data_IF_185164161219
#
_entry.id   IF_185164161219
#
_cell.length_a   1.000
_cell.length_b   1.000
_cell.length_c   1.000
_cell.angle_alpha   90.00
_cell.angle_beta   90.00
_cell.angle_gamma   90.00
#
_symmetry.space_group_name_H-M   'P 1'
#
loop_
_entity.id
_entity.type
_entity.pdbx_description
1 polymer ?
#
# COMPACT_ATOMS: atom_id res chain seq x y z
N UNK A 1 13.22 0.50 -27.90
CA UNK A 1 12.56 1.57 -26.78
C UNK A 1 11.43 2.14 -27.46
N UNK A 2 10.48 2.20 -26.91
CA UNK A 2 8.91 3.02 -27.30
C UNK A 2 8.95 4.02 -26.72
N UNK A 3 8.72 5.23 -27.79
CA UNK A 3 8.85 6.64 -28.01
C UNK A 3 7.05 7.07 -28.20
N UNK A 4 6.89 7.50 -27.45
CA UNK A 4 5.37 8.44 -27.89
C UNK A 4 5.31 10.04 -28.49
N UNK A 5 5.05 10.15 -30.11
CA UNK A 5 5.26 11.23 -30.85
C UNK A 5 3.89 12.04 -30.75
N UNK A 6 4.01 13.30 -31.04
CA UNK A 6 3.14 13.85 -31.43
C UNK A 6 3.45 14.69 -33.06
N UNK A 7 2.50 14.71 -33.88
CA UNK A 7 3.35 15.63 -34.86
C UNK A 7 2.06 16.04 -35.61
N UNK A 8 2.29 16.97 -36.74
CA UNK A 8 1.12 17.19 -37.46
C UNK A 8 1.30 16.60 -38.68
N UNK A 9 0.15 16.09 -39.46
CA UNK A 9 0.31 15.75 -40.76
C UNK A 9 -1.03 16.24 -41.50
N UNK A 10 -1.07 16.70 -43.12
CA UNK A 10 -2.44 17.60 -43.42
C UNK A 10 -3.35 18.20 -42.06
N UNK A 11 -2.61 19.22 -41.76
CA UNK A 11 -3.15 19.78 -40.81
C UNK A 11 -3.81 19.32 -39.59
N UNK A 12 -3.50 18.17 -39.40
CA UNK A 12 -3.73 17.19 -37.86
C UNK A 12 -2.92 16.72 -37.33
N UNK A 13 -3.38 17.20 -36.07
CA UNK A 13 -2.43 16.48 -35.34
C UNK A 13 -2.67 15.07 -34.96
N UNK A 14 -1.66 14.44 -34.82
CA UNK A 14 -1.41 12.69 -34.65
C UNK A 14 -0.39 12.76 -33.45
N UNK A 15 -1.24 11.86 -32.14
CA UNK A 15 -0.14 11.27 -30.99
C UNK A 15 -0.23 9.69 -31.55
N UNK A 16 0.73 8.97 -31.72
CA UNK A 16 1.13 7.51 -31.51
C UNK A 16 2.85 7.24 -31.23
N UNK A 17 2.33 6.21 -30.92
CA UNK A 17 3.83 5.08 -30.56
C UNK A 17 4.45 4.78 -31.66
N UNK A 18 5.79 4.16 -31.43
CA UNK A 18 7.05 4.22 -32.15
C UNK A 18 7.77 3.64 -31.60
N UNK A 19 8.05 2.43 -32.03
CA UNK A 19 9.56 1.91 -31.36
C UNK A 19 10.91 1.73 -32.28
N UNK A 20 11.33 2.42 -31.45
CA UNK A 20 13.16 2.39 -31.95
C UNK A 20 14.08 3.03 -30.94
N UNK A 21 15.08 3.22 -31.41
CA UNK A 21 16.51 2.75 -30.73
C UNK A 21 16.88 4.09 -30.15
N UNK A 22 16.61 5.17 -30.52
CA UNK A 22 16.94 6.74 -30.06
C UNK A 22 15.42 7.75 -30.24
N UNK A 23 15.66 9.17 -29.60
CA UNK A 23 14.77 9.82 -29.91
C UNK A 23 14.72 10.38 -31.21
N UNK A 24 16.19 10.39 -31.92
CA UNK A 24 16.49 11.33 -33.10
C UNK A 24 16.30 10.10 -34.11
N UNK A 25 16.58 8.50 -34.46
CA UNK A 25 15.69 8.09 -34.60
C UNK A 25 14.19 8.47 -35.02
N UNK A 26 13.54 8.65 -34.22
CA UNK A 26 11.95 8.48 -34.50
C UNK A 26 11.63 10.72 -34.95
N UNK A 27 12.86 10.95 -35.15
CA UNK A 27 12.09 12.27 -35.25
C UNK A 27 12.82 12.22 -37.12
N UNK A 28 13.59 11.56 -37.64
CA UNK A 28 14.34 11.15 -38.60
C UNK A 28 13.37 10.49 -39.17
N UNK A 29 12.57 9.18 -38.64
CA UNK A 29 11.71 8.66 -39.46
C UNK A 29 10.08 9.67 -39.04
N UNK A 30 9.96 10.41 -38.96
CA UNK A 30 9.09 11.19 -39.12
C UNK A 30 8.88 12.59 -40.20
N UNK A 31 10.40 12.88 -40.19
CA UNK A 31 10.60 13.82 -41.43
C UNK A 31 10.55 13.11 -42.62
N UNK A 32 11.24 12.10 -42.59
CA UNK A 32 11.33 11.39 -44.23
C UNK A 32 9.72 10.70 -44.65
N UNK A 33 8.69 10.77 -43.54
CA UNK A 33 7.05 10.39 -44.24
C UNK A 33 6.28 11.50 -43.57
N UNK A 34 6.55 13.11 -43.96
CA UNK A 34 6.36 14.43 -44.08
C UNK A 34 5.09 14.34 -42.70
N UNK A 35 5.97 14.10 -41.56
CA UNK A 35 5.04 14.45 -40.66
C UNK A 35 6.02 15.55 -40.23
N UNK A 36 5.71 16.78 -39.42
CA UNK A 36 5.98 17.64 -38.35
C UNK A 36 6.37 17.20 -36.67
N UNK A 37 7.54 16.70 -36.35
CA UNK A 37 7.43 16.62 -35.05
C UNK A 37 6.69 17.59 -34.24
N UNK A 38 6.14 17.28 -33.29
CA UNK A 38 5.82 18.90 -32.20
C UNK A 38 6.12 18.22 -31.00
N UNK A 39 6.41 17.04 -30.39
CA UNK A 39 7.41 16.30 -29.13
C UNK A 39 7.30 14.94 -29.30
N UNK A 40 8.76 14.80 -28.98
CA UNK A 40 8.96 13.26 -28.81
C UNK A 40 9.83 12.84 -27.69
N UNK A 41 8.82 11.93 -26.98
CA UNK A 41 8.84 12.03 -25.23
C UNK A 41 9.31 10.03 -25.63
N UNK A 42 10.03 9.57 -24.33
CA UNK A 42 10.62 8.38 -24.51
C UNK A 42 9.56 7.62 -22.94
N UNK A 43 8.49 6.49 -23.92
CA UNK A 43 7.78 5.76 -22.82
C UNK A 43 8.51 5.26 -21.81
N UNK A 44 9.32 5.59 -20.89
CA UNK A 44 9.69 5.40 -19.62
C UNK A 44 8.36 5.39 -18.39
N UNK A 45 8.89 4.69 -17.78
CA UNK A 45 8.39 3.76 -16.39
C UNK A 45 7.49 4.92 -15.81
N UNK A 46 6.27 5.45 -15.86
CA UNK A 46 5.51 5.92 -15.21
C UNK A 46 4.28 5.42 -15.00
N UNK A 47 4.81 4.18 -14.97
CA UNK A 47 3.50 2.82 -15.01
C UNK A 47 3.10 2.88 -13.56
N UNK A 48 3.71 2.94 -12.48
CA UNK A 48 3.68 2.49 -11.05
C UNK A 48 2.25 3.07 -10.40
N UNK A 49 2.41 4.22 -10.83
CA UNK A 49 1.17 5.34 -10.03
C UNK A 49 -0.01 5.12 -10.69
N UNK A 50 0.09 4.55 -12.24
CA UNK A 50 -0.73 4.24 -12.85
C UNK A 50 -1.40 3.17 -12.69
N UNK A 51 -0.76 1.84 -12.64
CA UNK A 51 -1.10 0.55 -11.99
C UNK A 51 -1.89 0.66 -10.78
N UNK A 52 -1.31 1.47 -9.88
CA UNK A 52 -2.14 1.02 -8.68
C UNK A 52 -3.42 2.29 -8.67
N UNK A 53 -3.85 3.19 -9.88
CA UNK A 53 -4.63 3.71 -9.90
C UNK A 53 -5.97 2.74 -11.01
N UNK A 54 -5.30 1.83 -11.89
CA UNK A 54 -6.10 0.74 -12.69
C UNK A 54 -6.61 0.07 -11.61
N UNK A 55 -5.50 -1.05 -10.70
CA UNK A 55 -5.84 -1.48 -9.86
C UNK A 55 -7.39 -1.59 -8.56
N UNK A 56 -7.30 -0.25 -8.20
CA UNK A 56 -8.34 -0.27 -7.34
C UNK A 56 -9.40 0.18 -8.29
N UNK A 57 -9.78 0.38 -10.03
CA UNK A 57 -10.93 0.37 -10.59
C UNK A 57 -11.37 -1.21 -11.19
N UNK A 58 -9.93 -1.62 -11.01
CA UNK A 58 -10.42 -3.31 -11.58
C UNK A 58 -11.47 -3.93 -10.40
N UNK A 59 -10.88 -3.68 -9.39
CA UNK A 59 -11.82 -4.14 -8.30
C UNK A 59 -13.51 -3.59 -8.36
N UNK A 60 -13.78 -2.43 -8.72
CA UNK A 60 -14.95 -2.40 -8.83
C UNK A 60 -15.52 -2.64 -10.31
N UNK A 61 -15.09 -3.29 -10.99
CA UNK A 61 -15.20 -3.46 -12.21
C UNK A 61 -15.93 -5.11 -11.98
N UNK A 62 -14.74 -5.71 -11.38
CA UNK A 62 -15.24 -7.09 -10.96
C UNK A 62 -16.10 -7.30 -9.90
N UNK A 63 -16.00 -6.45 -9.22
CA UNK A 63 -17.52 -6.31 -8.63
C UNK A 63 -18.49 -5.99 -9.19
N UNK A 64 -18.41 -5.42 -10.50
CA UNK A 64 -19.86 -5.29 -11.11
C UNK A 64 -19.97 -6.12 -12.12
N UNK A 65 -19.23 -6.84 -12.29
CA UNK A 65 -18.72 -8.01 -12.74
C UNK A 65 -19.74 -9.56 -12.57
N UNK A 66 -19.19 -9.59 -11.17
CA UNK A 66 -19.73 -10.44 -10.22
C UNK A 66 -21.82 -10.31 -9.98
N UNK A 67 -21.97 -8.90 -10.18
CA UNK A 67 -22.93 -8.87 -9.95
C UNK A 67 -23.63 -9.01 -11.18
N UNK A 68 -23.06 -9.08 -12.25
CA UNK A 68 -23.74 -9.41 -13.20
C UNK A 68 -23.98 -10.36 -13.56
N UNK A 69 -22.96 -11.19 -12.99
CA UNK A 69 -23.23 -12.55 -12.88
C UNK A 69 -23.88 -13.26 -12.23
N UNK A 70 -24.20 -12.48 -11.39
CA UNK A 70 -25.19 -12.96 -10.70
C UNK A 70 -26.65 -12.38 -10.55
N UNK A 71 -27.00 -12.02 -11.32
CA UNK A 71 -27.90 -11.66 -12.20
C UNK A 71 -28.20 -12.75 -12.93
N UNK A 72 -27.57 -13.61 -13.41
CA UNK A 72 -27.90 -14.80 -14.40
C UNK A 72 -27.31 -14.57 -15.88
N UNK A 73 -27.17 -13.18 -16.12
CA UNK A 73 -26.21 -13.01 -17.10
C UNK A 73 -24.84 -13.79 -17.98
N UNK A 74 -24.62 -13.95 -18.96
CA UNK A 74 -23.34 -15.16 -19.71
C UNK A 74 -22.08 -13.94 -18.92
N UNK A 75 -21.14 -14.45 -19.02
CA UNK A 75 -20.00 -14.10 -19.05
C UNK A 75 -19.50 -13.22 -19.98
N UNK A 76 -19.78 -13.37 -21.31
CA UNK A 76 -20.05 -12.66 -22.68
C UNK A 76 -20.46 -11.20 -22.16
N UNK A 77 -22.12 -11.72 -21.57
CA UNK A 77 -22.98 -10.53 -22.37
C UNK A 77 -22.39 -9.06 -20.52
N UNK A 78 -21.84 -10.03 -19.36
CA UNK A 78 -21.26 -9.08 -18.34
C UNK A 78 -20.08 -8.30 -18.97
N UNK A 79 -19.36 -9.12 -19.89
CA UNK A 79 -18.06 -8.37 -20.41
C UNK A 79 -18.74 -6.60 -21.18
N UNK A 80 -19.14 -7.38 -21.87
CA UNK A 80 -19.47 -6.17 -23.05
C UNK A 80 -20.78 -5.03 -21.99
N UNK A 81 -21.42 -5.18 -21.04
CA UNK A 81 -21.58 -4.26 -20.35
C UNK A 81 -20.91 -3.33 -19.46
N UNK A 82 -19.75 -4.38 -18.76
CA UNK A 82 -18.64 -3.33 -18.06
C UNK A 82 -17.93 -2.26 -19.49
N UNK A 83 -17.64 -2.93 -20.75
CA UNK A 83 -17.33 -2.71 -21.82
C UNK A 83 -18.11 -1.57 -22.29
N UNK A 84 -19.20 -0.90 -21.99
CA UNK A 84 -20.05 0.18 -22.08
C UNK A 84 -19.97 1.05 -21.06
N UNK A 85 -19.68 0.59 -19.83
CA UNK A 85 -19.71 1.12 -18.48
C UNK A 85 -18.51 1.92 -18.21
N UNK A 86 -17.47 1.22 -18.71
CA UNK A 86 -16.18 1.65 -18.48
C UNK A 86 -15.88 3.18 -19.15
N UNK A 87 -15.30 4.10 -18.94
CA UNK A 87 -14.95 5.26 -19.62
C UNK A 87 -13.75 5.64 -19.92
N UNK A 88 -12.76 4.68 -18.80
CA UNK A 88 -11.06 4.64 -19.25
C UNK A 88 -10.75 4.00 -20.52
N UNK A 89 -10.22 4.42 -21.43
CA UNK A 89 -9.29 4.06 -22.34
C UNK A 89 -8.77 2.43 -22.63
N UNK A 90 -7.61 2.50 -21.69
CA UNK A 90 -7.06 1.43 -21.29
C UNK A 90 -7.79 0.26 -20.52
N UNK A 91 -8.45 0.50 -19.12
CA UNK A 91 -9.55 -0.20 -19.06
C UNK A 91 -10.48 -1.31 -20.24
N UNK A 92 -10.60 -0.19 -21.04
CA UNK A 92 -12.04 -0.40 -21.97
C UNK A 92 -11.04 -1.75 -22.93
N UNK A 93 -10.11 -1.20 -23.03
CA UNK A 93 -9.61 -1.88 -24.50
C UNK A 93 -8.96 -3.47 -23.46
N UNK A 94 -8.65 -3.17 -22.61
CA UNK A 94 -8.37 -4.63 -21.39
C UNK A 94 -9.67 -5.84 -21.48
N UNK A 95 -10.79 -5.41 -21.54
CA UNK A 95 -12.09 -5.61 -21.20
C UNK A 95 -12.26 -6.02 -22.66
N UNK A 96 -12.09 -5.40 -23.45
CA UNK A 96 -12.47 -6.03 -25.44
C UNK A 96 -11.24 -7.17 -25.73
N UNK A 97 -10.03 -6.99 -24.72
CA UNK A 97 -9.33 -8.44 -25.44
C UNK A 97 -9.72 -9.16 -24.51
N UNK A 98 -9.74 -9.24 -23.50
CA UNK A 98 -10.61 -10.54 -22.85
C UNK A 98 -11.73 -11.06 -23.27
N UNK A 99 -12.82 -10.05 -23.86
CA UNK A 99 -13.88 -10.50 -24.15
C UNK A 99 -13.64 -11.14 -26.08
N UNK A 100 -12.87 -10.54 -26.94
CA UNK A 100 -12.22 -10.68 -27.56
C UNK A 100 -11.83 -12.75 -27.98
N UNK A 101 -10.67 -12.66 -26.55
CA UNK A 101 -10.07 -14.19 -26.43
C UNK A 101 -11.24 -15.23 -26.08
N UNK A 102 -11.94 -14.80 -25.27
CA UNK A 102 -13.17 -16.01 -24.94
C UNK A 102 -14.17 -15.67 -26.02
N UNK A 103 -14.24 -15.57 -26.62
CA UNK A 103 -15.42 -15.39 -28.07
C UNK A 103 -14.45 -16.44 -29.33
N UNK A 104 -13.31 -16.17 -28.81
CA UNK A 104 -12.20 -17.05 -29.62
C UNK A 104 -12.63 -18.50 -29.09
N UNK A 105 -12.60 -19.05 -28.14
CA UNK A 105 -12.80 -20.25 -27.47
C UNK A 105 -11.98 -20.46 -26.40
N UNK A 106 -10.88 -19.19 -26.12
CA UNK A 106 -10.15 -19.59 -24.99
C UNK A 106 -10.77 -19.12 -23.46
N UNK A 107 -10.64 -20.05 -22.57
CA UNK A 107 -11.15 -20.24 -20.90
C UNK A 107 -10.79 -18.20 -20.85
N UNK A 108 -11.47 -17.99 -19.96
CA UNK A 108 -11.94 -16.83 -19.13
C UNK A 108 -9.95 -16.72 -18.30
N UNK A 109 -9.78 -17.81 -17.12
CA UNK A 109 -8.18 -17.88 -16.62
C UNK A 109 -7.40 -17.74 -17.45
N UNK A 110 -7.19 -18.34 -18.77
CA UNK A 110 -6.16 -18.22 -19.85
C UNK A 110 -6.41 -16.38 -20.25
N UNK A 111 -7.59 -16.72 -20.59
CA UNK A 111 -7.59 -14.73 -21.18
C UNK A 111 -6.91 -13.99 -20.05
N UNK A 112 -7.21 -13.98 -18.56
CA UNK A 112 -6.78 -13.45 -17.22
C UNK A 112 -5.16 -12.96 -17.29
N UNK A 113 -4.66 -14.32 -18.16
CA UNK A 113 -2.75 -14.54 -17.55
C UNK A 113 -2.10 -13.32 -18.20
N UNK A 114 -2.66 -13.00 -19.78
CA UNK A 114 -1.96 -11.59 -20.15
C UNK A 114 -1.93 -10.79 -19.36
N UNK A 115 -3.00 -10.32 -18.16
CA UNK A 115 -3.04 -9.16 -17.49
C UNK A 115 -2.98 -9.65 -15.75
N UNK A 116 -1.74 -10.90 -15.81
CA UNK A 116 -0.84 -10.72 -14.41
C UNK A 116 -0.72 -10.00 -13.66
N UNK A 117 -0.30 -9.09 -14.12
CA UNK A 117 0.23 -7.46 -13.29
C UNK A 117 -1.24 -6.98 -12.90
N UNK A 118 -2.16 -7.41 -13.45
CA UNK A 118 -3.44 -6.48 -12.71
C UNK A 118 -4.07 -7.58 -11.59
N UNK A 119 -4.47 -8.73 -12.18
CA UNK A 119 -5.30 -9.70 -11.65
C UNK A 119 -4.46 -11.02 -10.58
N UNK A 120 -4.40 -10.47 -9.64
CA UNK A 120 -3.96 -11.04 -8.57
C UNK A 120 -3.43 -13.15 -9.16
N UNK A 121 -2.90 -14.01 -8.32
CA UNK A 121 -2.72 -15.35 -8.69
C UNK A 121 -4.01 -15.75 -8.16
N UNK A 122 -4.13 -15.42 -7.11
CA UNK A 122 -5.78 -15.39 -6.23
C UNK A 122 -6.86 -15.51 -7.30
N UNK A 123 -6.90 -14.54 -7.88
CA UNK A 123 -7.70 -14.46 -8.54
C UNK A 123 -8.19 -15.40 -10.11
N UNK A 124 -6.59 -15.31 -10.41
CA UNK A 124 -6.64 -16.32 -12.23
C UNK A 124 -7.17 -17.54 -11.58
N UNK A 125 -6.14 -18.27 -10.18
CA UNK A 125 -6.67 -19.58 -9.62
C UNK A 125 -8.45 -20.08 -9.05
N UNK A 126 -9.05 -18.98 -8.22
CA UNK A 126 -9.93 -18.67 -8.37
C UNK A 126 -10.77 -19.05 -9.83
N UNK A 127 -11.33 -18.20 -10.66
CA UNK A 127 -11.30 -18.00 -11.88
C UNK A 127 -11.28 -19.78 -12.92
N UNK A 128 -9.75 -20.42 -12.66
CA UNK A 128 -9.39 -21.19 -13.06
C UNK A 128 -10.80 -22.33 -12.41
N UNK A 129 -10.64 -22.36 -11.19
CA UNK A 129 -11.20 -23.59 -10.19
C UNK A 129 -13.00 -23.13 -10.86
N UNK A 130 -13.51 -22.23 -10.65
CA UNK A 130 -14.81 -22.06 -11.29
C UNK A 130 -15.19 -22.48 -12.31
N UNK A 131 -14.15 -21.97 -14.05
CA UNK A 131 -14.30 -22.86 -14.79
C UNK A 131 -14.28 -24.57 -14.90
N UNK A 132 -12.92 -25.14 -14.15
CA UNK A 132 -13.35 -26.38 -14.52
C UNK A 132 -14.87 -27.28 -13.87
N UNK A 133 -14.73 -26.45 -12.44
CA UNK A 133 -16.55 -27.24 -12.12
C UNK A 133 -17.42 -26.44 -12.11
N UNK A 134 -17.70 -25.72 -13.16
CA UNK A 134 -18.94 -25.00 -13.77
C UNK A 134 -19.78 -24.57 -12.99
N UNK A 135 -18.82 -23.69 -11.81
CA UNK A 135 -19.38 -22.77 -10.84
C UNK A 135 -19.04 -21.74 -10.80
N UNK A 136 -18.33 -20.56 -12.01
CA UNK A 136 -17.98 -19.91 -12.38
C UNK A 136 -18.87 -18.49 -11.16
N UNK A 137 -19.94 -18.43 -11.50
CA UNK A 137 -20.33 -17.76 -10.90
C UNK A 137 -20.62 -17.38 -9.49
N UNK A 138 -20.52 -18.57 -8.88
CA UNK A 138 -20.12 -18.56 -7.27
C UNK A 138 -19.31 -18.02 -7.02
N UNK A 139 -17.72 -18.56 -7.73
CA UNK A 139 -16.43 -18.18 -7.80
C UNK A 139 -16.07 -16.64 -7.76
N UNK A 140 -17.11 -16.08 -9.23
CA UNK A 140 -16.58 -14.60 -8.97
C UNK A 140 -17.74 -13.71 -7.70
N UNK A 141 -19.07 -14.37 -7.23
CA UNK A 141 -19.55 -13.53 -6.03
C UNK A 141 -18.56 -13.58 -5.12
N UNK A 142 -17.93 -15.09 -4.64
CA UNK A 142 -17.05 -15.05 -3.81
C UNK A 142 -15.77 -14.05 -3.53
N UNK A 143 -15.24 -14.12 -4.80
CA UNK A 143 -14.29 -13.21 -5.31
C UNK A 143 -14.71 -11.37 -5.17
N UNK A 144 -15.77 -10.95 -5.94
CA UNK A 144 -16.21 -9.93 -4.90
C UNK A 144 -16.14 -9.44 -3.56
N UNK A 145 -16.99 -10.72 -3.05
CA UNK A 145 -17.42 -10.31 -1.24
C UNK A 145 -15.95 -10.12 -0.98
N UNK A 146 -14.92 -11.00 -1.21
CA UNK A 146 -13.26 -11.01 -0.78
C UNK A 146 -13.16 -9.49 -0.49
N UNK A 147 -12.91 -8.85 -2.00
CA UNK A 147 -12.53 -7.88 -2.61
C UNK A 147 -12.93 -6.58 -1.85
N UNK A 148 -14.42 -6.99 -1.56
CA UNK A 148 -14.74 -5.36 -1.19
C UNK A 148 -14.57 -6.07 0.49
N UNK A 149 -14.58 -6.53 1.49
CA UNK A 149 -14.06 -7.13 2.83
C UNK A 149 -12.52 -6.56 2.55
N UNK A 150 -12.06 -6.39 2.06
CA UNK A 150 -10.55 -6.88 1.55
C UNK A 150 -10.65 -4.87 1.80
N UNK A 151 -11.28 -4.27 0.77
CA UNK A 151 -11.20 -3.11 0.58
C UNK A 151 -11.48 -2.31 2.06
N UNK A 152 -12.64 -2.46 2.60
CA UNK A 152 -13.41 -2.32 4.28
C UNK A 152 -12.16 -2.37 5.24
N UNK A 153 -11.76 -3.78 5.50
CA UNK A 153 -10.23 -3.52 6.04
C UNK A 153 -9.82 -2.70 5.92
N UNK A 154 -8.74 -2.59 4.74
CA UNK A 154 -7.53 -1.66 4.26
C UNK A 154 -8.45 -0.43 4.64
N UNK A 155 -9.33 0.32 4.07
CA UNK A 155 -10.42 1.60 4.65
C UNK A 155 -10.30 2.11 6.06
N UNK A 156 -10.65 0.68 6.82
CA UNK A 156 -10.71 0.71 8.25
C UNK A 156 -8.94 1.28 8.77
N UNK A 157 -8.21 0.22 8.49
CA UNK A 157 -6.74 1.02 9.02
C UNK A 157 -7.01 2.37 8.20
N UNK A 158 -6.35 2.34 6.93
CA UNK A 158 -6.15 3.80 6.86
C UNK A 158 -7.11 5.10 7.21
N UNK A 159 -8.22 4.84 7.80
CA UNK A 159 -8.97 5.80 8.56
C UNK A 159 -8.97 6.13 10.22
N UNK A 160 -8.08 4.99 10.37
CA UNK A 160 -7.95 5.09 11.73
C UNK A 160 -6.53 5.82 11.77
N UNK A 161 -5.97 5.90 10.69
CA UNK A 161 -4.76 6.27 10.96
C UNK A 161 -4.63 8.24 10.57
N UNK A 162 -5.61 8.54 9.84
CA UNK A 162 -5.59 10.00 9.30
C UNK A 162 -5.40 10.92 10.55
N UNK A 163 -6.17 10.93 11.55
CA UNK A 163 -6.00 11.73 12.20
C UNK A 163 -5.08 12.09 13.18
N UNK A 164 -4.21 10.93 13.66
CA UNK A 164 -3.03 10.83 14.05
C UNK A 164 -2.02 11.56 13.20
N UNK A 165 -2.08 11.61 12.09
CA UNK A 165 -1.07 11.72 10.74
C UNK A 165 -1.54 13.18 10.88
N UNK A 166 -2.66 14.19 10.64
CA UNK A 166 -2.82 15.26 10.67
C UNK A 166 -2.25 16.06 12.00
N UNK A 167 -2.80 15.77 13.53
CA UNK A 167 -2.26 16.24 14.32
C UNK A 167 -0.64 16.02 14.57
N UNK A 168 0.06 15.37 14.22
CA UNK A 168 1.35 15.21 13.96
C UNK A 168 2.24 16.13 13.27
N UNK A 169 1.67 16.61 11.94
CA UNK A 169 1.73 17.54 11.08
C UNK A 169 2.11 18.59 11.50
N UNK A 170 0.13 19.12 12.12
CA UNK A 170 0.06 19.82 12.73
C UNK A 170 0.82 20.68 13.64
N UNK A 171 1.40 19.66 14.66
CA UNK A 171 1.93 20.22 15.26
C UNK A 171 3.91 20.17 15.37
N UNK A 172 4.11 19.93 13.98
CA UNK A 172 5.18 19.79 13.61
C UNK A 172 4.91 21.30 13.08
N UNK A 173 4.29 21.87 12.39
CA UNK A 173 3.59 22.75 11.91
C UNK A 173 4.16 24.14 12.93
N UNK A 174 3.37 23.98 13.58
CA UNK A 174 3.17 24.98 14.87
C UNK A 174 4.45 25.05 15.50
N UNK A 175 5.24 24.23 15.55
CA UNK A 175 6.81 24.36 16.27
C UNK A 175 7.74 24.66 15.10
N UNK A 176 7.33 24.89 14.08
CA UNK A 176 8.47 25.45 13.22
C UNK A 176 8.11 26.53 12.77
N UNK A 177 6.81 26.89 13.09
CA UNK A 177 6.53 28.41 13.26
C UNK A 177 6.72 29.20 14.39
N UNK A 178 6.21 28.72 15.77
CA UNK A 178 7.43 29.14 16.94
C UNK A 178 8.77 29.38 16.28
N UNK A 179 9.55 28.20 16.31
CA UNK A 179 11.10 28.49 16.12
C UNK A 179 11.20 29.16 14.98
N UNK A 180 11.04 29.39 13.93
CA UNK A 180 11.28 30.04 12.98
C UNK A 180 11.06 31.58 12.65
N UNK A 181 9.81 32.14 13.01
CA UNK A 181 9.45 33.03 13.15
C UNK A 181 9.07 34.02 14.55
N UNK A 182 8.95 32.99 15.95
CA UNK A 182 8.57 34.08 16.62
C UNK A 182 9.80 34.16 17.78
N UNK A 183 10.45 33.08 18.00
CA UNK A 183 11.70 33.02 18.53
C UNK A 183 12.62 33.98 17.93
N UNK A 184 13.24 34.50 16.42
CA UNK A 184 14.06 35.31 16.46
C UNK A 184 13.63 36.78 16.73
N UNK A 185 12.47 37.05 16.37
CA UNK A 185 12.17 38.10 16.98
C UNK A 185 11.92 38.57 18.49
N UNK A 186 11.94 37.30 19.27
CA UNK A 186 11.95 37.89 21.24
C UNK A 186 13.44 37.77 21.14
N UNK A 187 14.45 37.37 20.34
CA UNK A 187 15.84 37.32 20.57
C UNK A 187 16.50 38.94 20.38
N UNK A 188 15.55 39.26 19.25
CA UNK A 188 16.16 41.12 19.08
C UNK A 188 16.00 41.37 20.07
N UNK A 189 15.12 41.56 21.03
CA UNK A 189 14.76 42.29 22.46
C UNK A 189 15.80 42.13 23.10
N UNK A 190 16.24 40.60 23.25
CA UNK A 190 17.67 40.13 24.27
C UNK A 190 18.86 41.00 24.15
N UNK A 191 19.54 40.61 22.83
CA UNK A 191 20.34 41.57 22.42
C UNK A 191 20.66 42.93 22.50
N UNK A 192 19.55 43.78 22.46
CA UNK A 192 19.35 45.16 22.85
C UNK A 192 19.63 45.48 24.46
N UNK A 193 19.88 44.79 25.35
CA UNK A 193 20.01 44.81 26.43
C UNK A 193 21.19 43.66 27.27
N UNK A 194 22.51 43.69 26.65
CA UNK A 194 23.35 42.73 26.78
C UNK A 194 23.22 42.00 28.07
N UNK A 195 22.20 41.09 27.95
CA UNK A 195 21.87 39.85 29.56
C UNK A 195 22.43 38.61 28.70
N UNK A 196 23.64 37.77 29.70
CA UNK A 196 23.93 36.50 29.61
C UNK A 196 22.81 35.79 29.45
N UNK A 197 22.72 34.88 27.94
CA UNK A 197 21.47 34.12 28.10
C UNK A 197 21.61 33.09 28.79
N UNK A 198 20.31 32.10 29.00
CA UNK A 198 20.49 30.68 30.00
C UNK A 198 20.61 29.80 28.38
N UNK A 199 21.13 28.80 29.24
CA UNK A 199 21.53 27.81 28.27
C UNK A 199 20.41 26.66 27.32
N UNK A 200 19.00 27.18 27.83
CA UNK A 200 18.36 26.55 27.14
C UNK A 200 17.96 27.38 25.89
N UNK A 201 18.08 28.59 26.57
CA UNK A 201 17.67 29.84 25.33
C UNK A 201 19.15 29.44 24.58
N UNK A 202 19.96 29.56 24.37
CA UNK A 202 20.78 29.15 23.39
C UNK A 202 20.81 28.03 22.58
N UNK A 203 20.40 27.26 23.06
CA UNK A 203 20.20 25.95 22.56
C UNK A 203 19.24 25.87 21.54
N UNK A 204 18.30 26.58 22.06
CA UNK A 204 16.84 27.30 21.13
C UNK A 204 17.34 27.90 19.85
N UNK A 205 18.10 29.10 20.24
CA UNK A 205 18.75 29.85 19.20
C UNK A 205 19.42 28.66 17.89
N UNK A 206 20.44 27.97 18.65
CA UNK A 206 21.17 27.44 17.48
C UNK A 206 20.29 26.36 16.45
N UNK A 207 19.01 26.24 17.91
CA UNK A 207 18.01 25.30 16.42
C UNK A 207 17.63 26.38 15.59
N UNK A 208 17.18 27.26 16.03
CA UNK A 208 16.24 28.52 15.17
C UNK A 208 17.58 28.83 14.06
N UNK A 209 18.29 29.05 14.51
CA UNK A 209 19.43 29.53 13.23
C UNK A 209 19.40 28.80 12.46
N UNK A 210 19.48 27.74 12.81
CA UNK A 210 20.15 26.28 11.65
C UNK A 210 19.04 26.40 10.71
N UNK A 211 17.47 26.12 11.42
CA UNK A 211 16.47 26.02 10.79
C UNK A 211 16.23 27.37 10.13
N UNK A 212 16.54 28.60 10.22
CA UNK A 212 16.49 29.38 9.21
C UNK A 212 16.96 29.50 8.39
N UNK A 213 18.37 29.37 8.17
CA UNK A 213 19.45 29.19 7.64
C UNK A 213 19.12 28.07 6.31
N UNK A 214 19.26 26.96 6.98
CA UNK A 214 19.47 25.46 6.32
C UNK A 214 17.92 24.82 5.94
N UNK A 215 16.63 25.56 6.24
CA UNK A 215 15.22 24.86 5.58
C UNK A 215 15.49 24.57 4.24
N UNK A 216 16.14 24.95 3.26
CA UNK A 216 16.52 24.61 2.05
C UNK A 216 16.66 23.27 2.21
N UNK A 217 17.78 23.41 2.22
CA UNK A 217 18.68 22.16 2.38
C UNK A 217 17.94 21.03 3.26
N UNK A 218 17.09 21.00 4.48
CA UNK A 218 16.63 20.41 5.18
C UNK A 218 15.80 19.52 4.20
N UNK A 219 14.80 20.07 3.44
CA UNK A 219 13.77 20.09 2.38
C UNK A 219 14.53 18.73 1.26
N UNK A 220 15.83 19.47 0.85
CA UNK A 220 16.58 18.73 -0.01
C UNK A 220 16.92 17.31 0.28
N UNK A 221 17.23 17.37 1.64
CA UNK A 221 17.99 16.28 2.18
C UNK A 221 16.55 15.22 2.58
N UNK A 222 15.48 15.64 3.01
CA UNK A 222 14.37 15.01 3.26
C UNK A 222 14.12 14.07 2.21
N UNK A 223 13.90 15.00 0.71
CA UNK A 223 13.70 14.86 -0.62
C UNK A 223 14.66 13.33 -0.93
N UNK A 224 15.87 13.58 -0.99
CA UNK A 224 16.93 12.89 -1.60
C UNK A 224 17.50 11.57 -0.55
N UNK A 225 16.68 11.68 0.98
CA UNK A 225 16.49 10.16 1.90
C UNK A 225 15.09 9.79 1.76
N UNK A 226 14.48 10.19 1.25
CA UNK A 226 12.87 10.03 0.78
C UNK A 226 13.58 8.87 -0.51
N UNK A 227 13.98 9.21 -1.17
CA UNK A 227 14.38 8.76 -2.62
C UNK A 227 15.30 8.02 -2.81
N UNK A 228 16.80 7.63 -1.92
CA UNK A 228 17.36 6.26 -1.25
C UNK A 228 16.66 5.48 -1.11
N UNK A 229 15.99 5.96 0.53
CA UNK A 229 15.02 4.88 1.38
C UNK A 229 14.13 4.14 -0.02
N UNK A 230 13.05 4.84 -0.60
CA UNK A 230 12.51 4.04 -1.62
C UNK A 230 12.86 3.24 -2.47
N UNK A 231 14.09 3.38 -2.88
CA UNK A 231 15.35 2.77 -3.90
C UNK A 231 15.90 1.42 -3.04
N UNK A 232 15.99 1.49 -2.08
CA UNK A 232 16.64 0.32 -1.02
C UNK A 232 15.90 -0.48 -0.22
N UNK A 233 14.12 0.33 -0.27
CA UNK A 233 12.88 -0.43 -0.05
C UNK A 233 12.45 -0.97 -0.94
N UNK A 234 13.20 -1.11 -2.12
CA UNK A 234 12.34 -1.87 -3.31
C UNK A 234 13.46 -2.60 -3.77
N UNK A 235 14.66 -3.13 -2.83
CA UNK A 235 15.49 -4.10 -2.86
C UNK A 235 15.06 -5.17 -1.81
N UNK A 236 15.24 -6.50 -1.92
CA UNK A 236 15.07 -7.89 -0.78
C UNK A 236 15.33 -7.74 0.05
N UNK A 237 16.82 -7.29 -0.42
CA UNK A 237 17.41 -7.27 1.62
C UNK A 237 16.80 -5.85 2.39
N UNK A 238 16.57 -4.89 1.80
CA UNK A 238 16.08 -3.74 1.84
C UNK A 238 14.69 -3.53 2.57
N UNK A 239 13.73 -4.45 1.93
CA UNK A 239 12.17 -5.10 2.07
C UNK A 239 12.43 -5.66 4.07
N UNK A 240 13.75 -6.61 3.60
CA UNK A 240 13.50 -7.75 4.28
C UNK A 240 13.48 -6.75 6.20
N UNK A 241 14.57 -6.15 5.68
CA UNK A 241 15.29 -5.28 7.09
C UNK A 241 14.25 -4.77 7.51
N UNK A 242 13.12 -3.91 6.69
CA UNK A 242 12.11 -2.74 7.23
C UNK A 242 10.87 -3.71 7.80
N UNK A 243 10.61 -5.00 6.86
CA UNK A 243 9.32 -5.70 6.99
C UNK A 243 10.11 -6.28 8.96
N UNK A 244 11.08 -6.77 9.00
CA UNK A 244 11.46 -7.25 10.64
C UNK A 244 11.66 -6.10 11.15
N UNK A 245 12.02 -4.61 11.06
CA UNK A 245 12.41 -3.53 12.06
C UNK A 245 10.87 -3.24 12.50
N UNK A 246 9.79 -2.96 11.57
CA UNK A 246 8.24 -2.71 11.90
C UNK A 246 7.70 -3.61 13.17
N UNK A 247 7.94 -4.86 12.56
CA UNK A 247 7.31 -6.30 13.42
C UNK A 247 7.96 -6.08 15.23
N UNK A 248 9.56 -5.56 15.24
CA UNK A 248 9.67 -5.23 16.32
C UNK A 248 9.43 -4.27 17.09
N UNK A 249 8.52 -2.96 16.61
CA UNK A 249 7.91 -1.64 16.87
C UNK A 249 6.91 -2.36 17.81
N UNK A 250 6.59 -1.83 19.26
CA UNK A 250 5.12 -1.68 19.98
C UNK A 250 4.03 -1.02 19.17
N UNK A 251 3.08 -2.07 18.86
CA UNK A 251 1.70 -1.39 18.51
C UNK A 251 2.10 -1.83 17.20
N UNK A 252 2.89 -1.39 16.06
CA UNK A 252 3.07 -1.36 14.68
C UNK A 252 3.15 -2.51 14.76
N UNK A 253 3.81 -3.38 15.07
CA UNK A 253 4.28 -4.62 14.93
C UNK A 253 3.05 -5.38 15.45
N UNK A 254 2.31 -5.28 16.06
CA UNK A 254 1.38 -6.33 16.30
C UNK A 254 0.15 -5.90 15.47
N UNK A 255 -0.23 -4.79 14.88
CA UNK A 255 -1.08 -4.70 13.89
C UNK A 255 -0.77 -5.20 12.24
N UNK A 256 0.12 -4.89 11.93
CA UNK A 256 0.93 -5.60 10.89
C UNK A 256 1.07 -7.03 10.82
N UNK A 257 0.93 -7.79 11.72
CA UNK A 257 1.22 -9.15 12.45
C UNK A 257 -0.03 -9.61 11.83
N UNK A 258 -1.00 -9.35 12.83
CA UNK A 258 -2.54 -9.69 12.88
C UNK A 258 -3.30 -9.60 11.30
N UNK A 259 -2.94 -8.24 10.68
CA UNK A 259 -3.32 -8.26 9.41
C UNK A 259 -3.07 -9.18 8.16
N UNK A 260 -1.68 -9.67 8.31
CA UNK A 260 -1.16 -10.86 7.61
C UNK A 260 -2.01 -11.71 7.92
N UNK A 261 -2.28 -12.17 8.87
CA UNK A 261 -3.04 -13.24 9.78
C UNK A 261 -4.28 -13.07 9.44
N UNK A 262 -4.89 -12.09 9.13
CA UNK A 262 -6.09 -11.43 8.51
C UNK A 262 -6.09 -12.14 6.86
N UNK A 263 -5.66 -11.63 6.16
CA UNK A 263 -5.08 -12.11 4.69
C UNK A 263 -4.80 -13.59 4.33
N UNK A 264 -3.84 -14.03 4.99
CA UNK A 264 -3.48 -15.22 4.69
C UNK A 264 -4.61 -16.28 5.14
N UNK A 265 -5.47 -15.90 5.95
CA UNK A 265 -6.44 -17.59 7.09
C UNK A 265 -7.69 -16.63 6.07
N UNK A 266 -7.89 -15.78 5.29
CA UNK A 266 -9.25 -15.68 4.42
C UNK A 266 -8.78 -16.12 3.39
N UNK A 267 -7.42 -16.00 2.82
CA UNK A 267 -7.26 -16.32 1.25
C UNK A 267 -7.26 -18.03 1.55
N UNK A 268 -6.83 -18.77 2.52
CA UNK A 268 -6.27 -19.93 2.26
C UNK A 268 -7.55 -20.89 2.42
N UNK A 269 -8.61 -19.80 3.19
CA UNK A 269 -10.00 -20.42 3.15
C UNK A 269 -11.18 -20.44 1.99
N UNK A 270 -10.89 -19.48 1.55
CA UNK A 270 -11.29 -18.66 0.07
C UNK A 270 -10.83 -20.50 -0.97
N UNK A 271 -9.78 -20.32 -1.14
CA UNK A 271 -9.06 -21.01 -2.14
C UNK A 271 -9.74 -22.67 -2.11
N UNK A 272 -9.93 -23.04 -0.52
CA UNK A 272 -9.91 -24.36 0.30
C UNK A 272 -11.31 -24.45 -0.11
N UNK A 273 -12.01 -23.62 0.05
CA UNK A 273 -13.78 -23.45 0.08
C UNK A 273 -13.98 -23.66 -1.34
N UNK A 274 -13.24 -23.37 -2.29
CA UNK A 274 -13.52 -23.17 -4.04
C UNK A 274 -12.62 -24.40 -4.33
N UNK A 275 -12.11 -26.04 -3.77
CA UNK A 275 -11.91 -26.90 -3.93
C UNK A 275 -10.38 -26.70 -4.58
N UNK A 276 -9.51 -25.96 -4.44
CA UNK A 276 -8.39 -25.83 -4.71
C UNK A 276 -7.26 -26.23 -3.67
N UNK A 277 -6.65 -27.06 -4.06
CA UNK A 277 -5.69 -28.06 -3.17
C UNK A 277 -4.49 -27.11 -2.16
N UNK A 278 -4.55 -27.64 -0.86
CA UNK A 278 -4.09 -27.45 0.18
C UNK A 278 -2.56 -26.23 -0.29
N UNK A 279 -1.88 -27.42 -1.25
CA UNK A 279 -0.32 -26.74 -1.58
C UNK A 279 -0.32 -25.97 -2.38
N UNK A 280 -1.41 -26.18 -3.30
CA UNK A 280 -1.65 -24.34 -4.14
C UNK A 280 -2.04 -23.33 -3.65
N UNK A 281 -2.81 -23.54 -2.02
CA UNK A 281 -4.03 -22.51 -2.59
C UNK A 281 -2.36 -21.84 -0.85
N UNK A 282 -1.84 -22.88 -0.12
CA UNK A 282 0.00 -21.78 0.50
C UNK A 282 0.53 -21.56 -0.52
N UNK A 283 0.57 -21.96 -1.92
CA UNK A 283 1.45 -21.37 -3.25
C UNK A 283 1.27 -19.53 -3.40
N UNK A 284 -0.03 -20.04 -3.81
CA UNK A 284 -0.67 -18.39 -3.66
C UNK A 284 -0.97 -17.35 -2.47
N UNK A 285 -1.05 -17.96 -1.24
CA UNK A 285 -0.60 -17.29 0.07
C UNK A 285 0.77 -16.46 0.32
N UNK A 286 1.81 -17.06 0.09
CA UNK A 286 3.17 -16.82 -0.34
C UNK A 286 3.57 -15.61 -1.26
N UNK A 287 2.71 -16.34 -2.68
CA UNK A 287 2.43 -14.92 -3.05
C UNK A 287 1.76 -13.63 -2.87
N UNK A 288 0.89 -13.54 -2.32
CA UNK A 288 0.01 -12.46 -1.91
C UNK A 288 0.33 -11.89 -0.51
N UNK A 289 1.17 -12.47 0.16
CA UNK A 289 1.58 -11.93 1.85
C UNK A 289 2.60 -11.03 1.43
N UNK A 290 2.33 -10.00 1.64
CA UNK A 290 3.01 -8.73 1.52
C UNK A 290 4.41 -8.37 2.41
N UNK A 291 4.08 -8.72 3.95
CA UNK A 291 5.52 -8.90 4.24
C UNK A 291 6.03 -9.91 4.26
N UNK A 292 7.18 -9.66 4.27
CA UNK A 292 8.61 -10.91 3.77
C UNK A 292 8.93 -11.76 4.90
N UNK A 293 8.59 -11.39 6.21
CA UNK A 293 8.99 -12.43 7.49
C UNK A 293 7.98 -13.07 7.26
N UNK A 294 6.92 -12.91 7.19
CA UNK A 294 5.45 -14.24 7.01
C UNK A 294 5.58 -14.49 5.38
N UNK A 295 5.43 -14.02 4.60
CA UNK A 295 5.96 -14.89 3.51
C UNK A 295 6.79 -16.20 3.43
N UNK A 296 8.34 -15.96 3.99
CA UNK A 296 9.21 -16.63 4.45
C UNK A 296 8.79 -18.02 5.41
N UNK A 297 7.81 -17.23 6.44
CA UNK A 297 7.02 -18.28 7.38
C UNK A 297 6.29 -19.10 6.87
N UNK A 298 5.52 -18.97 5.61
CA UNK A 298 4.67 -19.56 4.93
C UNK A 298 5.00 -20.47 3.87
N UNK A 299 6.23 -20.00 3.00
CA UNK A 299 7.10 -20.43 2.13
C UNK A 299 7.63 -21.96 3.09
N UNK A 300 8.14 -21.83 4.49
CA UNK A 300 8.75 -23.00 4.89
C UNK A 300 7.38 -23.97 5.65
N UNK A 301 6.35 -23.50 5.92
CA UNK A 301 4.78 -24.28 6.18
C UNK A 301 4.74 -24.98 4.78
N UNK A 302 4.69 -24.36 3.68
CA UNK A 302 4.33 -24.68 2.42
C UNK A 302 5.18 -26.18 1.95
N UNK A 303 6.75 -25.40 2.10
CA UNK A 303 7.33 -27.13 2.49
C UNK A 303 7.22 -28.28 2.95
N UNK A 304 7.14 -27.80 4.44
CA UNK A 304 6.65 -28.72 5.48
C UNK A 304 5.61 -29.42 4.85
N UNK A 305 4.11 -29.17 4.76
CA UNK A 305 3.45 -29.54 3.98
C UNK A 305 2.67 -30.62 2.66
N UNK A 306 4.02 -29.87 1.79
CA UNK A 306 4.73 -30.66 0.76
C UNK A 306 5.42 -31.87 0.93
N UNK A 307 5.95 -31.81 1.81
CA UNK A 307 6.75 -33.02 2.77
C UNK A 307 5.55 -34.02 3.18
N UNK A 308 4.52 -33.65 3.56
CA UNK A 308 3.61 -34.62 4.35
C UNK A 308 3.32 -34.44 5.74
N UNK A 309 3.54 -33.37 5.88
CA UNK A 309 3.12 -32.82 7.35
C UNK A 309 1.84 -32.09 7.31
N UNK A 310 0.81 -32.48 8.16
CA UNK A 310 -0.28 -31.79 8.53
C UNK A 310 -0.06 -29.94 8.70
N UNK A 311 -1.12 -29.08 7.83
CA UNK A 311 -1.18 -27.92 7.73
C UNK A 311 -1.12 -27.83 9.87
N UNK A 312 -1.88 -28.04 10.59
CA UNK A 312 -1.30 -27.64 11.29
C UNK A 312 -0.47 -27.86 12.36
N UNK A 313 0.36 -28.59 11.87
CA UNK A 313 1.63 -29.51 12.72
C UNK A 313 2.67 -28.74 11.95
N UNK A 314 2.54 -28.32 10.97
CA UNK A 314 3.69 -27.25 9.51
C UNK A 314 3.73 -26.05 10.61
N UNK A 315 2.22 -25.08 10.81
CA UNK A 315 2.34 -23.86 11.54
C UNK A 315 2.47 -24.15 12.76
N UNK A 316 2.65 -24.95 13.76
CA UNK A 316 3.26 -25.00 14.95
C UNK A 316 4.64 -25.16 15.02
N UNK A 317 5.18 -25.61 14.13
CA UNK A 317 7.19 -25.51 14.22
C UNK A 317 7.52 -24.04 13.95
N UNK A 318 6.76 -22.71 13.52
CA UNK A 318 6.90 -21.63 13.15
C UNK A 318 6.43 -20.55 14.42
N UNK A 319 7.25 -20.08 15.12
CA UNK A 319 7.11 -19.42 16.08
C UNK A 319 5.97 -18.20 15.80
N UNK A 320 6.26 -17.91 15.03
CA UNK A 320 5.52 -16.71 14.65
C UNK A 320 3.94 -16.73 14.39
N UNK A 321 3.40 -17.61 14.19
CA UNK A 321 2.02 -18.01 14.67
C UNK A 321 1.41 -18.52 15.57
N UNK A 322 0.52 -17.51 15.80
CA UNK A 322 -0.17 -17.93 16.96
C UNK A 322 -1.07 -19.22 17.52
N UNK A 323 -0.76 -19.32 18.77
CA UNK A 323 -1.58 -21.07 19.38
C UNK A 323 -2.86 -21.18 18.42
N UNK A 324 -3.76 -20.15 18.66
CA UNK A 324 -5.36 -20.25 18.54
C UNK A 324 -5.14 -20.24 16.72
N UNK A 325 -4.73 -20.48 15.86
CA UNK A 325 -4.03 -20.42 14.71
C UNK A 325 -3.60 -21.85 14.08
N UNK A 326 -3.14 -22.37 14.68
CA UNK A 326 -2.57 -23.85 15.25
C UNK A 326 -3.30 -24.49 15.45
N UNK A 327 -4.04 -24.40 16.81
CA UNK A 327 -4.74 -25.55 16.85
C UNK A 327 -5.92 -25.48 16.65
N UNK A 328 -6.62 -24.64 15.84
CA UNK A 328 -8.00 -24.66 15.17
C UNK A 328 -7.64 -24.95 13.51
N UNK A 329 -6.38 -25.25 12.69
CA UNK A 329 -6.10 -25.57 11.40
C UNK A 329 -5.87 -26.89 12.15
N UNK A 330 -5.31 -27.79 13.03
CA UNK A 330 -5.61 -28.84 13.64
C UNK A 330 -6.60 -29.53 13.22
N UNK A 331 -7.47 -29.01 14.30
CA UNK A 331 -9.36 -29.15 14.61
C UNK A 331 -9.93 -28.88 13.03
N UNK A 332 -9.83 -28.19 12.32
CA UNK A 332 -10.42 -27.98 10.60
C UNK A 332 -9.61 -29.67 9.97
N UNK A 333 -8.35 -29.55 10.23
CA UNK A 333 -7.96 -30.56 8.92
C UNK A 333 -8.47 -32.33 9.56
N UNK A 334 -8.35 -32.37 10.96
CA UNK A 334 -9.23 -33.72 11.96
C UNK A 334 -10.86 -34.19 11.38
N UNK A 335 -11.41 -32.82 11.27
CA UNK A 335 -13.09 -32.72 10.72
C UNK A 335 -13.17 -32.39 9.77
N UNK A 336 -12.33 -32.02 8.87
CA UNK A 336 -12.70 -32.26 7.27
C UNK A 336 -13.31 -30.91 6.59
N UNK A 337 -13.28 -29.32 7.53
CA UNK A 337 -14.41 -28.40 8.02
C UNK A 337 -13.08 -27.17 7.92
N UNK A 338 -11.47 -27.86 7.22
CA UNK A 338 -10.65 -26.54 7.57
C UNK A 338 -11.27 -25.02 6.78
N UNK A 339 -11.63 -25.52 5.45
CA UNK A 339 -12.19 -23.95 5.14
C UNK A 339 -13.33 -23.55 6.17
N UNK A 340 -14.52 -23.74 6.82
CA UNK A 340 -14.95 -22.91 7.39
C UNK A 340 -14.03 -22.11 9.08
N UNK A 341 -13.35 -23.34 9.74
CA UNK A 341 -12.31 -22.72 10.54
C UNK A 341 -11.82 -21.99 9.99
N UNK A 342 -10.98 -21.40 8.84
CA UNK A 342 -9.73 -20.60 8.50
C UNK A 342 -10.68 -19.52 8.26
N UNK A 343 -12.10 -19.71 8.01
CA UNK A 343 -12.84 -18.73 7.90
C UNK A 343 -13.05 -17.42 8.90
N UNK A 344 -13.54 -18.54 9.87
CA UNK A 344 -14.06 -18.22 11.32
C UNK A 344 -12.60 -17.32 12.03
N UNK A 345 -11.33 -18.16 11.63
CA UNK A 345 -10.37 -17.24 11.99
C UNK A 345 -10.06 -16.09 11.69
N UNK A 346 -10.18 -16.03 10.42
CA UNK A 346 -9.82 -14.48 9.31
C UNK A 346 -10.60 -13.73 10.03
N UNK A 347 -11.91 -14.10 10.56
CA UNK A 347 -13.20 -13.31 11.12
C UNK A 347 -12.35 -12.84 12.73
N UNK A 348 -11.80 -13.70 13.33
CA UNK A 348 -11.54 -13.42 14.71
C UNK A 348 -9.81 -12.29 14.62
N UNK A 349 -9.62 -12.64 14.20
CA UNK A 349 -8.01 -11.57 13.65
C UNK A 349 -8.53 -10.35 12.78
N UNK A 350 -10.09 -10.20 12.39
CA UNK A 350 -10.59 -9.07 11.87
C UNK A 350 -10.74 -7.63 12.76
N UNK A 351 -11.46 -8.92 13.77
CA UNK A 351 -11.57 -8.12 15.21
C UNK A 351 -10.54 -7.74 15.62
N UNK A 352 -9.64 -8.57 15.96
CA UNK A 352 -8.68 -8.62 16.66
C UNK A 352 -7.52 -7.28 16.37
N UNK A 353 -8.01 -7.08 14.89
CA UNK A 353 -6.69 -5.76 14.25
C UNK A 353 -7.65 -4.57 14.49
N UNK A 354 -8.89 -4.80 14.56
CA UNK A 354 -9.90 -3.76 14.79
C UNK A 354 -9.68 -2.75 16.21
N UNK A 355 -9.66 -3.67 17.11
CA UNK A 355 -8.98 -3.59 18.06
C UNK A 355 -7.83 -3.00 18.93
N UNK A 356 -7.16 -3.64 18.26
CA UNK A 356 -5.41 -3.34 17.94
C UNK A 356 -5.22 -1.66 17.28
N UNK A 357 -6.24 -1.85 16.64
CA UNK A 357 -5.91 -0.36 15.98
C UNK A 357 -7.19 0.69 16.75
N UNK A 358 -8.15 0.39 17.07
CA UNK A 358 -8.75 1.78 18.20
C UNK A 358 -7.76 1.68 19.41
N UNK A 359 -7.27 0.72 20.05
CA UNK A 359 -5.96 0.96 21.03
C UNK A 359 -4.48 2.28 20.79
N UNK A 360 -4.37 1.57 19.25
CA UNK A 360 -3.06 2.74 19.08
C UNK A 360 -3.86 3.97 19.01
N UNK A 361 -4.94 4.34 18.31
CA UNK A 361 -5.18 5.32 18.02
C UNK A 361 -5.71 6.19 19.22
N UNK A 362 -6.31 5.50 20.27
CA UNK A 362 -6.38 6.27 21.40
C UNK A 362 -5.35 6.34 22.61
N UNK A 363 -3.62 5.61 22.46
CA UNK A 363 -2.89 5.51 23.34
C UNK A 363 -1.90 7.09 22.41
N UNK A 364 -2.26 7.16 21.33
CA UNK A 364 -1.15 8.60 20.43
C UNK A 364 -2.05 9.16 20.93
N UNK A 365 -2.93 9.76 21.51
CA UNK A 365 -3.88 10.93 21.49
C UNK A 365 -2.64 11.64 23.37
N UNK A 366 -3.05 10.55 24.46
CA UNK A 366 -1.63 11.06 25.31
C UNK A 366 -0.75 11.46 25.16
N UNK A 367 -0.04 10.51 24.30
CA UNK A 367 1.35 10.92 23.74
C UNK A 367 1.56 12.02 22.89
N UNK A 368 0.83 12.50 22.30
CA UNK A 368 0.78 13.95 21.57
C UNK A 368 0.79 14.66 22.61
N UNK A 369 -0.53 15.04 23.51
CA UNK A 369 -0.57 15.64 24.60
C UNK A 369 1.02 16.01 25.31
N UNK A 370 1.42 15.09 25.93
CA UNK A 370 2.96 15.02 26.63
C UNK A 370 4.13 15.23 26.20
N UNK A 371 3.98 15.32 24.55
CA UNK A 371 4.98 16.02 23.52
C UNK A 371 4.76 17.42 23.44
N UNK A 372 3.57 17.69 23.33
CA UNK A 372 3.40 19.20 23.29
C UNK A 372 3.08 19.83 24.40
N UNK A 373 2.66 19.20 25.42
CA UNK A 373 3.12 19.72 27.24
C UNK A 373 4.46 19.91 27.36
N UNK A 374 5.58 19.34 27.17
CA UNK A 374 6.86 19.18 26.75
C UNK A 374 7.41 20.51 26.43
N UNK A 375 7.27 20.15 24.60
CA UNK A 375 7.69 21.13 23.71
C UNK A 375 6.88 22.47 24.38
N UNK A 376 5.75 23.04 24.54
CA UNK A 376 5.51 24.03 24.61
C UNK A 376 6.05 25.14 26.14
N UNK A 377 6.23 23.63 26.77
CA UNK A 377 6.88 24.18 28.32
C UNK A 377 7.96 24.89 28.65
N UNK A 378 8.85 23.59 27.04
CA UNK A 378 10.32 24.20 27.51
C UNK A 378 10.41 25.86 26.42
N UNK A 379 10.04 26.07 25.65
CA UNK A 379 9.58 27.12 24.70
C UNK A 379 9.04 28.11 25.86
N UNK A 380 8.17 27.62 26.81
CA UNK A 380 7.86 28.95 27.55
C UNK A 380 8.91 29.16 28.15
N UNK A 381 9.63 28.44 29.40
CA UNK A 381 11.09 28.55 29.81
C UNK A 381 12.04 29.17 29.75
N UNK A 382 12.01 28.90 28.17
CA UNK A 382 12.98 29.49 27.12
C UNK A 382 13.08 30.78 27.18
N UNK A 383 11.66 31.56 27.13
CA UNK A 383 11.11 32.56 26.08
C UNK A 383 11.14 33.80 27.93
N UNK A 384 10.67 33.11 29.10
CA UNK A 384 10.06 33.99 30.34
C UNK A 384 11.55 33.58 31.51
N UNK A 385 12.05 32.71 31.39
CA UNK A 385 13.48 32.89 32.07
C UNK A 385 14.13 33.82 32.22
N UNK A 386 14.70 34.01 30.87
CA UNK A 386 15.68 35.42 30.67
C UNK A 386 14.80 36.89 30.75
N UNK A 387 13.68 36.96 30.99
CA UNK A 387 12.49 37.90 30.90
C UNK A 387 12.55 38.07 32.27
N UNK A 388 12.45 37.45 33.29
CA UNK A 388 12.95 37.57 34.91
C UNK A 388 14.34 37.38 35.22
N UNK A 389 15.48 37.06 35.13
CA UNK A 389 16.69 37.87 35.14
C UNK A 389 16.89 39.04 34.45
N UNK A 390 16.25 39.30 33.20
CA UNK A 390 16.33 41.21 32.87
C UNK A 390 15.66 41.66 34.24
N UNK A 391 14.33 41.66 34.49
CA UNK A 391 13.81 42.08 35.83
C UNK A 391 14.72 42.43 36.24
N UNK A 392 15.02 41.57 37.12
CA UNK A 392 15.88 41.68 38.43
C UNK A 392 17.36 41.81 38.04
N UNK A 393 18.06 42.12 36.97
CA UNK A 393 18.78 43.21 36.60
C UNK A 393 19.08 44.37 36.76
N UNK A 394 17.69 44.92 36.70
CA UNK A 394 17.03 46.41 36.97
C UNK A 394 16.96 46.62 38.71
N UNK A 395 17.06 45.84 39.81
CA UNK A 395 16.73 46.45 40.97
C UNK A 395 18.30 45.87 41.60
#
# INVERSE_FOLDING_TARGET
MFFQYKAIKDGKTIIKKIEAASSEAVVDYLQKNDYFPISVEKVGEKNLNFLNTLTQRVDXXXXXXXXXXXXGLTLIDSLEILKKQTTKLPLRKMIEEIDTKIKGGSSFSVALLDYKNIFSKLYISLVKSGEASGKLGEILLRLADNLEKEREFKSKLKGALVYPVIVIIGMFAVMFIMVTFVLPKLLGLYKDFNVELPTSTKILIAVSSFSTKFWPLVLVMIFVASYFAKKYLATKAGKNSFDQFILKLPVFGHIVSISALVESTRTLAILISSGISILEALSIVVDATENSVYQQAFLTVSHKVEKGLSLGTALEQEEMFPPILVQMSQVGEQTGNLDDTLFRLSKYFEMESEMATKTMTTLIEPAILVVLGVGVGFLVMSVITPIYNLTNSFK
#
